data_IF_636270893735
#
_entry.id   IF_636270893735
#
_cell.length_a   1.000
_cell.length_b   1.000
_cell.length_c   1.000
_cell.angle_alpha   90.00
_cell.angle_beta   90.00
_cell.angle_gamma   90.00
#
_symmetry.space_group_name_H-M   'P 1'
#
loop_
_entity.id
_entity.type
_entity.pdbx_description
1 polymer ?
#
# COMPACT_ATOMS: atom_id res chain seq x y z
N UNK A 1 -14.14 -33.38 64.43
CA UNK A 1 -13.14 -32.45 63.38
C UNK A 1 -13.71 -32.82 61.77
N UNK A 2 -14.19 -31.59 61.85
CA UNK A 2 -14.57 -31.85 59.61
C UNK A 2 -13.84 -30.21 59.65
N UNK A 3 -13.28 -31.05 58.56
CA UNK A 3 -12.22 -30.62 57.82
C UNK A 3 -13.08 -29.26 56.56
N UNK A 4 -13.30 -28.79 56.55
CA UNK A 4 -14.07 -27.45 55.78
C UNK A 4 -12.78 -27.55 54.86
N UNK A 5 -13.05 -27.54 53.78
CA UNK A 5 -12.17 -27.31 52.63
C UNK A 5 -12.38 -26.09 51.86
N UNK A 6 -11.90 -24.63 52.28
CA UNK A 6 -12.19 -23.77 51.89
C UNK A 6 -11.52 -23.72 50.18
N UNK A 7 -12.71 -23.87 49.45
CA UNK A 7 -12.71 -23.19 47.62
C UNK A 7 -12.06 -21.89 47.41
N UNK A 8 -10.71 -21.48 47.59
CA UNK A 8 -10.37 -20.23 46.97
C UNK A 8 -10.48 -20.26 45.57
N UNK A 9 -11.88 -19.21 45.22
CA UNK A 9 -11.68 -19.07 43.90
C UNK A 9 -10.98 -17.55 43.46
N UNK A 10 -9.86 -18.25 42.79
CA UNK A 10 -8.54 -17.18 42.02
C UNK A 10 -9.50 -17.21 41.11
N UNK A 11 -10.55 -15.47 40.98
CA UNK A 11 -10.92 -14.79 40.48
C UNK A 11 -9.71 -14.36 39.62
N UNK A 12 -9.23 -14.87 37.89
CA UNK A 12 -8.50 -14.29 37.22
C UNK A 12 -9.13 -12.84 37.06
N UNK A 13 -8.96 -11.65 37.44
CA UNK A 13 -9.39 -10.39 36.94
C UNK A 13 -7.90 -10.07 35.73
N UNK A 14 -8.58 -10.68 34.58
CA UNK A 14 -7.81 -10.16 33.50
C UNK A 14 -8.28 -8.46 33.26
N UNK A 15 -7.31 -8.12 33.73
CA UNK A 15 -7.39 -6.54 33.40
C UNK A 15 -6.91 -6.18 31.85
N UNK A 16 -8.26 -5.98 30.98
CA UNK A 16 -7.96 -5.58 30.47
C UNK A 16 -7.69 -3.90 30.17
N UNK A 17 -5.94 -3.70 30.28
CA UNK A 17 -5.26 -2.88 29.99
C UNK A 17 -5.93 -2.09 28.84
N UNK A 18 -6.36 -0.91 29.32
CA UNK A 18 -7.60 -0.13 28.40
C UNK A 18 -6.42 0.10 26.83
N UNK A 19 -6.55 -0.63 25.98
CA UNK A 19 -5.33 -0.79 24.98
C UNK A 19 -5.99 0.52 23.65
N UNK A 20 -5.28 1.33 23.22
CA UNK A 20 -5.69 1.75 21.93
C UNK A 20 -5.51 0.97 20.97
N UNK A 21 -6.66 1.05 20.03
CA UNK A 21 -6.72 0.32 18.65
C UNK A 21 -6.78 1.14 17.47
N UNK A 22 -6.40 0.24 16.13
CA UNK A 22 -6.42 0.54 15.12
C UNK A 22 -8.09 0.26 14.48
N UNK A 23 -8.59 1.41 13.67
CA UNK A 23 -9.92 1.54 12.99
C UNK A 23 -9.66 0.35 12.51
N UNK A 24 -9.61 -1.04 12.52
CA UNK A 24 -9.73 -2.42 11.80
C UNK A 24 -9.88 -3.41 13.04
N UNK A 25 -10.29 -4.50 12.08
CA UNK A 25 -10.63 -5.57 13.82
C UNK A 25 -9.22 -6.13 13.47
N UNK A 26 -8.86 -6.60 14.98
CA UNK A 26 -7.52 -6.91 15.78
C UNK A 26 -7.49 -8.66 15.02
N UNK A 27 -8.65 -9.25 14.33
CA UNK A 27 -8.41 -10.14 13.52
C UNK A 27 -8.29 -10.38 12.07
N UNK A 28 -8.44 -8.95 11.82
CA UNK A 28 -8.40 -8.86 10.14
C UNK A 28 -6.80 -9.44 9.53
N UNK A 29 -6.91 -10.06 7.98
CA UNK A 29 -5.86 -10.39 7.67
C UNK A 29 -5.12 -8.79 6.94
N UNK A 30 -5.96 -7.80 7.20
CA UNK A 30 -5.32 -5.95 6.62
C UNK A 30 -3.98 -6.26 6.93
N UNK A 31 -3.09 -5.52 6.31
CA UNK A 31 -1.91 -5.19 6.50
C UNK A 31 -1.90 -3.61 5.96
N UNK A 32 -1.32 -2.77 6.35
CA UNK A 32 -0.97 -1.38 6.17
C UNK A 32 -0.32 -1.35 4.28
N UNK A 33 -0.66 -0.96 3.77
CA UNK A 33 0.18 -0.69 2.18
C UNK A 33 0.61 0.72 2.14
N UNK A 34 1.55 1.10 2.32
CA UNK A 34 1.80 2.28 1.71
C UNK A 34 2.73 2.69 0.65
N UNK A 35 2.15 3.70 -0.40
CA UNK A 35 3.03 3.55 -1.34
C UNK A 35 3.67 4.96 -1.65
N UNK A 36 4.84 5.17 -1.81
CA UNK A 36 5.78 6.25 -1.54
C UNK A 36 5.85 6.72 -2.72
N UNK A 37 5.53 8.26 -3.18
CA UNK A 37 5.73 8.41 -4.49
C UNK A 37 6.23 9.46 -4.35
N UNK A 38 8.06 9.06 -5.48
CA UNK A 38 8.92 9.84 -5.17
C UNK A 38 8.99 11.36 -5.52
N UNK A 39 8.37 11.34 -6.87
CA UNK A 39 8.20 12.70 -7.25
C UNK A 39 7.61 13.49 -6.81
N UNK A 40 6.43 13.28 -6.01
CA UNK A 40 5.10 13.92 -5.36
C UNK A 40 5.89 14.52 -3.63
N UNK A 41 6.39 13.74 -3.54
CA UNK A 41 7.19 13.34 -2.07
C UNK A 41 5.65 13.04 -1.05
N UNK A 42 5.31 12.38 -1.72
CA UNK A 42 3.90 11.73 -0.96
C UNK A 42 3.95 10.14 -0.34
N UNK A 43 3.37 9.75 0.52
CA UNK A 43 3.51 8.72 0.97
C UNK A 43 1.30 7.83 1.26
N UNK A 44 0.93 7.74 0.68
CA UNK A 44 -0.30 6.90 0.74
C UNK A 44 -0.37 6.00 1.46
N UNK A 45 -0.92 5.78 2.28
CA UNK A 45 -1.39 4.28 3.54
C UNK A 45 -2.46 3.98 3.09
N UNK A 46 -3.08 2.73 3.19
CA UNK A 46 -4.15 1.85 2.94
C UNK A 46 -3.88 0.74 3.86
N UNK A 47 -5.17 0.23 4.32
CA UNK A 47 -6.06 1.50 5.17
C UNK A 47 -5.64 2.80 5.91
N UNK A 48 -6.59 3.86 5.86
CA UNK A 48 -5.94 5.54 6.31
C UNK A 48 -5.29 4.50 7.60
N UNK A 49 -4.14 5.77 8.23
CA UNK A 49 -3.67 5.56 9.87
C UNK A 49 -4.64 6.23 10.14
N UNK A 50 -5.47 5.14 11.40
CA UNK A 50 -6.66 5.80 12.49
C UNK A 50 -6.69 4.75 12.95
N UNK A 51 -6.49 5.34 14.46
CA UNK A 51 -7.17 4.40 15.44
C UNK A 51 -8.06 5.47 16.08
N UNK A 52 -9.18 4.60 16.72
CA UNK A 52 -10.44 4.56 17.55
C UNK A 52 -10.04 5.45 19.30
N UNK A 53 -9.67 6.67 19.17
CA UNK A 53 -9.57 6.59 20.68
C UNK A 53 -10.36 6.65 21.64
N UNK A 54 -10.08 6.25 22.64
CA UNK A 54 -11.04 5.78 23.68
C UNK A 54 -11.08 7.23 24.50
N UNK A 55 -12.33 7.17 24.84
CA UNK A 55 -13.21 8.25 25.39
C UNK A 55 -12.14 9.08 26.26
N UNK A 56 -11.56 10.41 26.04
CA UNK A 56 -11.12 11.67 26.48
C UNK A 56 -9.41 11.44 26.01
N UNK A 57 -9.40 10.13 25.34
CA UNK A 57 -7.71 9.96 25.00
C UNK A 57 -7.68 10.47 23.37
N UNK A 58 -6.44 10.66 23.43
CA UNK A 58 -6.17 12.07 22.24
C UNK A 58 -4.80 11.04 21.29
N UNK A 59 -4.77 11.05 20.25
CA UNK A 59 -3.44 10.28 19.14
C UNK A 59 -2.44 11.47 19.63
N UNK A 60 -1.26 11.00 19.85
CA UNK A 60 0.07 11.93 19.91
C UNK A 60 1.18 11.54 19.42
N UNK A 61 1.25 10.45 18.93
CA UNK A 61 2.48 10.19 17.81
C UNK A 61 1.88 8.19 17.74
N UNK A 62 2.64 8.83 16.11
CA UNK A 62 2.54 7.57 15.35
C UNK A 62 4.34 7.44 14.65
N UNK A 63 4.71 5.80 15.46
CA UNK A 63 6.03 5.28 15.33
C UNK A 63 6.18 4.20 14.05
N UNK A 64 6.89 4.38 13.45
CA UNK A 64 7.65 2.88 12.47
C UNK A 64 8.73 2.42 13.49
N UNK A 65 8.44 0.97 13.71
CA UNK A 65 9.41 0.22 14.37
C UNK A 65 10.18 -0.50 13.38
N UNK A 66 11.28 -0.88 13.17
CA UNK A 66 11.84 -2.14 12.41
C UNK A 66 11.89 -3.12 12.21
N UNK A 67 12.08 -4.07 11.08
CA UNK A 67 11.90 -5.59 11.78
C UNK A 67 13.30 -6.21 11.72
N UNK A 68 13.23 -7.80 11.58
CA UNK A 68 15.09 -8.30 11.58
C UNK A 68 15.58 -8.27 10.32
N UNK A 69 14.55 -7.80 9.38
CA UNK A 69 15.00 -7.16 7.87
C UNK A 69 15.13 -5.80 7.27
N UNK A 70 14.44 -5.16 8.24
CA UNK A 70 14.44 -3.48 7.50
C UNK A 70 14.90 -2.68 8.68
N UNK A 71 15.39 -1.92 9.12
CA UNK A 71 15.63 -1.09 9.60
C UNK A 71 14.75 0.35 9.27
N UNK A 72 13.72 1.60 10.10
CA UNK A 72 13.15 2.02 9.84
C UNK A 72 14.31 3.65 9.08
N UNK A 73 13.87 3.80 8.00
CA UNK A 73 14.90 4.56 6.93
C UNK A 73 14.06 6.22 7.64
N UNK A 74 15.69 7.06 8.12
CA UNK A 74 15.20 8.52 8.78
C UNK A 74 14.17 9.69 7.48
N UNK A 75 14.42 8.90 5.93
CA UNK A 75 13.31 10.08 5.06
C UNK A 75 11.84 9.89 5.17
N UNK A 76 11.48 8.53 6.81
CA UNK A 76 10.15 8.96 6.15
C UNK A 76 10.10 8.50 7.53
N UNK A 77 8.72 9.48 8.35
CA UNK A 77 8.18 10.30 9.60
C UNK A 77 7.00 9.60 9.76
N UNK A 78 6.35 9.50 10.95
CA UNK A 78 4.98 9.09 11.24
C UNK A 78 4.36 10.89 11.86
N UNK A 79 3.15 10.83 11.20
CA UNK A 79 3.25 12.48 12.07
C UNK A 79 1.43 12.22 12.69
N UNK A 80 0.71 13.01 13.47
CA UNK A 80 -0.72 12.96 13.50
C UNK A 80 -1.21 14.39 12.68
N UNK A 81 -2.39 13.70 12.24
CA UNK A 81 -3.16 14.97 10.89
C UNK A 81 -4.72 15.40 12.21
N UNK A 82 -4.95 14.70 12.52
CA UNK A 82 -6.22 15.35 13.65
C UNK A 82 -6.09 14.21 15.01
N UNK A 83 -5.74 15.15 16.16
CA UNK A 83 -5.58 14.43 17.29
C UNK A 83 -6.90 14.33 18.22
N UNK A 84 -7.58 14.74 17.88
CA UNK A 84 -9.11 14.05 18.41
C UNK A 84 -9.64 13.07 17.77
N UNK A 85 -9.71 12.64 16.48
CA UNK A 85 -10.26 12.07 15.65
C UNK A 85 -9.22 10.62 15.43
N UNK A 86 -8.15 10.87 15.73
CA UNK A 86 -6.74 9.65 15.96
C UNK A 86 -6.72 9.37 14.41
N UNK A 87 -6.69 10.35 13.20
CA UNK A 87 -5.88 10.23 12.24
C UNK A 87 -4.06 10.69 12.22
N UNK A 88 -3.51 9.64 11.85
CA UNK A 88 -2.36 9.72 11.29
C UNK A 88 -1.62 9.73 9.94
N UNK A 89 -0.61 10.17 9.31
CA UNK A 89 -0.20 10.31 8.27
C UNK A 89 1.45 9.72 8.47
N UNK A 90 2.33 9.43 6.96
CA UNK A 90 3.32 9.39 6.94
C UNK A 90 3.84 10.53 5.92
N UNK A 91 5.46 11.38 6.30
CA UNK A 91 5.96 12.06 5.63
C UNK A 91 7.39 11.23 4.57
N UNK A 92 7.12 12.01 3.51
CA UNK A 92 8.64 11.55 3.01
C UNK A 92 9.25 12.47 2.58
N UNK A 93 11.02 12.99 2.84
CA UNK A 93 12.11 13.51 3.00
C UNK A 93 13.00 12.91 1.87
N UNK A 94 12.29 13.58 0.53
CA UNK A 94 13.45 13.48 -0.93
C UNK A 94 15.17 13.52 -0.90
N UNK A 95 15.34 14.44 0.13
CA UNK A 95 16.68 14.93 0.23
C UNK A 95 17.65 13.86 0.50
N UNK A 96 16.67 13.26 2.40
CA UNK A 96 17.21 12.41 3.10
C UNK A 96 16.94 10.86 1.87
N UNK A 97 16.66 10.33 1.57
CA UNK A 97 15.96 9.63 0.49
C UNK A 97 17.80 9.57 -0.71
N UNK A 98 17.77 10.85 -1.15
CA UNK A 98 18.79 10.60 -2.06
C UNK A 98 20.38 10.65 -1.48
N UNK A 99 20.10 11.00 0.05
CA UNK A 99 21.98 11.35 0.18
C UNK A 99 21.94 9.26 0.94
N UNK A 100 20.81 8.61 1.42
CA UNK A 100 20.86 7.46 1.95
C UNK A 100 20.66 6.50 0.21
N UNK A 101 20.39 6.74 -0.53
CA UNK A 101 20.46 5.95 -2.10
C UNK A 101 21.79 6.22 -2.58
N UNK A 102 22.91 7.49 -2.46
CA UNK A 102 24.05 7.88 -2.83
C UNK A 102 25.18 6.88 -2.11
N UNK A 103 25.20 6.88 -0.56
CA UNK A 103 25.72 5.92 0.19
C UNK A 103 25.01 4.36 0.29
N UNK A 104 24.33 4.10 -0.80
CA UNK A 104 24.51 2.34 -0.83
C UNK A 104 23.32 1.91 0.27
N UNK A 105 22.68 2.82 1.44
CA UNK A 105 22.19 2.59 2.54
C UNK A 105 21.11 2.02 2.60
N UNK A 106 20.57 1.88 1.15
CA UNK A 106 19.01 1.58 0.60
C UNK A 106 18.62 0.15 0.73
N UNK A 107 17.56 -0.57 1.31
CA UNK A 107 16.85 -1.71 1.16
C UNK A 107 16.15 -1.61 0.29
N UNK A 108 15.17 -0.31 0.08
CA UNK A 108 14.24 -0.26 -1.02
C UNK A 108 15.29 -0.84 -2.52
N UNK A 109 16.08 -0.76 -2.99
CA UNK A 109 16.75 -0.99 -3.63
C UNK A 109 15.62 -2.44 -4.72
N UNK A 110 14.87 -3.46 -3.98
CA UNK A 110 14.13 -4.37 -4.24
C UNK A 110 12.85 -3.38 -4.60
N UNK A 111 12.34 -1.66 -4.35
CA UNK A 111 11.21 -1.83 -3.94
C UNK A 111 10.31 -1.98 -3.53
N UNK A 112 10.77 -2.84 -2.41
CA UNK A 112 9.29 -3.01 -1.52
C UNK A 112 10.50 -3.39 0.27
N UNK A 113 9.56 -2.67 1.45
CA UNK A 113 10.46 -3.23 2.72
C UNK A 113 9.44 -3.23 3.55
N UNK A 114 9.57 -3.91 4.61
CA UNK A 114 8.65 -4.18 5.62
C UNK A 114 9.10 -3.86 6.68
N UNK A 115 7.97 -2.80 7.43
CA UNK A 115 8.22 -2.22 8.76
C UNK A 115 7.51 -2.77 9.72
N UNK A 116 6.97 -2.10 10.83
CA UNK A 116 5.78 -2.04 11.74
C UNK A 116 5.74 -0.71 12.15
N UNK A 117 4.16 -0.56 12.59
CA UNK A 117 3.35 0.90 12.70
C UNK A 117 3.03 0.54 14.68
N UNK A 118 2.98 1.46 15.37
CA UNK A 118 2.33 1.73 16.71
C UNK A 118 1.99 3.33 17.07
N UNK A 119 0.89 3.09 16.95
CA UNK A 119 -0.01 4.53 17.69
C UNK A 119 0.36 4.86 19.46
N UNK A 120 0.63 5.97 20.25
CA UNK A 120 0.65 6.20 21.33
C UNK A 120 -0.42 7.06 21.15
N UNK A 121 -0.72 7.15 22.20
CA UNK A 121 -1.90 8.28 22.90
C UNK A 121 -1.31 9.37 23.77
N UNK A 122 -1.81 10.48 23.97
CA UNK A 122 -1.18 11.73 24.78
C UNK A 122 -1.07 11.12 26.79
N UNK A 123 -1.58 9.83 27.16
CA UNK A 123 -1.31 9.90 28.23
C UNK A 123 -0.29 9.52 28.74
N UNK A 124 0.07 9.84 30.17
CA UNK A 124 1.08 9.04 30.88
C UNK A 124 1.15 8.24 32.06
N UNK A 125 1.32 6.76 31.80
CA UNK A 125 2.33 6.34 30.78
C UNK A 125 1.43 6.16 29.40
N UNK A 126 1.92 6.91 28.35
CA UNK A 126 0.70 6.29 26.97
C UNK A 126 0.54 5.31 26.68
N UNK A 127 -0.77 4.75 26.44
CA UNK A 127 -1.07 3.69 25.84
C UNK A 127 -0.70 3.68 24.56
N UNK A 128 -1.02 2.22 24.05
CA UNK A 128 -0.07 2.33 22.60
C UNK A 128 -1.51 1.03 22.33
N UNK A 129 -1.44 1.19 20.73
CA UNK A 129 -1.52 -0.03 19.72
C UNK A 129 -0.84 -1.24 19.92
N UNK A 130 -1.24 -2.42 19.56
CA UNK A 130 0.00 -3.35 19.04
C UNK A 130 0.53 -3.00 17.91
N UNK A 131 1.81 -3.00 17.85
CA UNK A 131 2.40 -3.03 16.70
C UNK A 131 1.77 -3.87 15.79
N UNK A 132 1.41 -3.29 14.46
CA UNK A 132 1.32 -3.74 12.86
C UNK A 132 1.85 -3.76 12.24
N UNK A 133 1.87 -4.91 10.80
CA UNK A 133 2.42 -4.90 9.63
C UNK A 133 2.14 -3.78 9.18
N UNK A 134 3.75 -3.04 8.41
CA UNK A 134 3.25 -2.55 6.93
C UNK A 134 4.14 -3.07 6.16
N UNK A 135 3.68 -2.59 4.93
CA UNK A 135 4.53 -2.73 3.62
C UNK A 135 4.59 -1.36 2.72
N UNK A 136 6.15 -0.91 2.44
CA UNK A 136 6.16 -0.10 1.56
C UNK A 136 6.01 -0.57 0.44
N UNK A 137 5.61 -0.17 -0.91
CA UNK A 137 5.80 0.19 -2.14
C UNK A 137 6.41 1.24 -2.55
N UNK A 138 7.97 1.20 -2.63
CA UNK A 138 8.52 2.57 -3.38
C UNK A 138 8.13 2.60 -5.08
N UNK A 139 7.46 3.52 -5.15
CA UNK A 139 6.82 3.72 -6.66
C UNK A 139 7.91 4.51 -7.49
N UNK A 140 9.27 3.66 -7.85
CA UNK A 140 10.51 5.31 -8.32
C UNK A 140 9.76 5.81 -9.58
N UNK A 141 10.80 6.83 -9.63
CA UNK A 141 10.06 7.92 -10.44
C UNK A 141 10.86 7.90 -11.90
N UNK A 142 10.45 6.84 -13.03
CA UNK A 142 10.80 7.22 -14.02
C UNK A 142 9.87 7.63 -15.14
N UNK A 143 9.88 8.87 -15.25
CA UNK A 143 8.45 9.40 -15.56
C UNK A 143 8.21 8.75 -16.69
N UNK A 144 6.83 7.56 -16.54
CA UNK A 144 6.85 6.88 -17.90
C UNK A 144 6.32 7.45 -19.07
N UNK A 145 7.22 7.52 -20.53
CA UNK A 145 7.24 8.27 -21.64
C UNK A 145 5.84 7.45 -22.24
N UNK A 146 4.69 7.90 -22.17
CA UNK A 146 3.44 7.06 -22.09
C UNK A 146 3.71 7.56 -24.34
N UNK A 147 3.61 6.40 -24.98
CA UNK A 147 3.61 6.46 -26.58
C UNK A 147 2.75 6.98 -27.19
N UNK A 148 1.29 7.31 -26.18
CA UNK A 148 0.09 8.30 -26.43
C UNK A 148 -0.65 8.74 -25.57
N UNK A 149 -1.37 10.33 -26.04
CA UNK A 149 -2.03 10.93 -24.76
C UNK A 149 -3.51 9.98 -24.40
N UNK A 150 -3.94 9.55 -25.34
CA UNK A 150 -5.36 8.18 -25.23
C UNK A 150 -5.18 7.48 -25.90
N UNK A 151 -5.56 6.63 -25.31
CA UNK A 151 -6.04 4.94 -25.46
C UNK A 151 -7.39 4.51 -26.37
N UNK A 152 -7.92 4.37 -26.74
CA UNK A 152 -9.08 3.47 -27.28
C UNK A 152 -9.39 1.94 -27.32
N UNK A 153 -10.13 1.64 -27.27
CA UNK A 153 -10.17 -0.06 -27.40
C UNK A 153 -11.65 -0.29 -27.61
N UNK A 154 -12.06 -1.24 -28.77
CA UNK A 154 -13.08 -1.60 -28.88
C UNK A 154 -13.39 -2.84 -28.50
N UNK A 155 -14.35 -3.41 -27.49
CA UNK A 155 -14.22 -4.79 -26.82
C UNK A 155 -15.96 -5.20 -27.30
N UNK A 156 -15.85 -6.75 -28.01
CA UNK A 156 -16.48 -7.03 -28.63
C UNK A 156 -17.83 -7.67 -27.08
N UNK A 157 -18.52 -7.85 -27.60
CA UNK A 157 -20.34 -8.51 -26.24
C UNK A 157 -19.71 -9.75 -26.33
N UNK A 158 -18.79 -10.69 -26.91
CA UNK A 158 -18.64 -12.30 -26.74
C UNK A 158 -17.58 -12.15 -26.04
N UNK A 159 -16.57 -11.04 -25.49
CA UNK A 159 -15.37 -10.81 -24.90
C UNK A 159 -15.26 -11.45 -23.65
N UNK A 160 -14.55 -12.56 -23.12
CA UNK A 160 -14.85 -13.92 -22.45
C UNK A 160 -13.68 -12.75 -21.22
N UNK A 161 -13.96 -12.70 -19.78
CA UNK A 161 -12.99 -12.70 -18.55
C UNK A 161 -11.96 -13.31 -18.92
N UNK A 162 -11.00 -12.41 -18.86
CA UNK A 162 -9.11 -12.62 -18.87
C UNK A 162 -8.91 -12.77 -19.84
N UNK A 163 -9.77 -12.48 -21.30
CA UNK A 163 -8.66 -12.16 -22.49
C UNK A 163 -8.54 -11.05 -22.49
N UNK A 164 -7.73 -10.46 -23.60
CA UNK A 164 -6.86 -9.49 -23.74
C UNK A 164 -7.63 -8.36 -24.33
N UNK A 165 -7.70 -7.02 -23.69
CA UNK A 165 -8.57 -5.89 -24.69
C UNK A 165 -7.38 -5.19 -24.99
N UNK A 166 -6.44 -5.11 -24.55
CA UNK A 166 -5.60 -4.26 -25.18
C UNK A 166 -4.16 -3.64 -24.52
N UNK A 167 -3.32 -3.33 -24.91
CA UNK A 167 -1.96 -3.16 -24.54
C UNK A 167 -1.95 -1.21 -24.09
N UNK A 168 -1.79 -0.91 -23.61
CA UNK A 168 -0.92 0.36 -23.39
C UNK A 168 0.81 0.37 -22.61
N UNK A 169 1.61 1.68 -23.62
CA UNK A 169 2.75 1.30 -23.93
C UNK A 169 2.77 2.74 -23.11
N UNK A 170 4.36 2.84 -22.19
CA UNK A 170 4.75 3.97 -21.57
C UNK A 170 6.28 3.26 -21.50
N UNK A 171 7.07 3.82 -21.84
CA UNK A 171 8.54 3.76 -21.76
C UNK A 171 9.69 4.13 -20.35
N UNK A 172 10.40 3.63 -19.51
CA UNK A 172 11.29 4.30 -18.62
C UNK A 172 11.92 6.07 -19.28
N UNK A 173 11.79 6.72 -18.34
CA UNK A 173 12.86 8.45 -18.36
C UNK A 173 13.78 8.20 -18.87
N UNK A 174 14.78 7.08 -18.27
CA UNK A 174 15.99 7.33 -18.15
C UNK A 174 16.53 6.02 -19.31
N UNK A 175 15.83 6.01 -20.48
CA UNK A 175 16.20 5.30 -22.19
C UNK A 175 16.31 6.78 -22.91
N UNK A 176 15.26 7.95 -22.62
CA UNK A 176 15.07 8.87 -23.19
C UNK A 176 16.77 9.48 -23.25
N UNK A 177 17.17 9.75 -22.34
CA UNK A 177 18.37 9.93 -22.21
C UNK A 177 19.76 9.54 -22.47
N UNK A 178 20.06 7.79 -23.18
CA UNK A 178 20.97 7.47 -23.80
C UNK A 178 21.22 7.82 -25.65
N UNK A 179 19.66 8.02 -25.77
CA UNK A 179 19.20 8.46 -27.28
C UNK A 179 19.44 9.64 -27.72
N UNK A 180 19.68 10.49 -26.77
CA UNK A 180 19.77 11.76 -26.87
C UNK A 180 21.09 12.14 -27.80
N UNK A 181 22.02 11.18 -27.78
CA UNK A 181 23.65 11.23 -27.89
C UNK A 181 24.08 11.06 -29.18
N UNK A 182 23.60 9.87 -30.19
CA UNK A 182 23.26 9.77 -30.81
C UNK A 182 22.10 9.77 -31.91
N UNK A 183 21.92 11.36 -32.55
CA UNK A 183 20.58 11.67 -33.60
C UNK A 183 20.36 10.83 -34.61
N UNK A 184 20.18 9.60 -34.40
CA UNK A 184 18.98 8.94 -35.49
C UNK A 184 17.56 8.48 -34.70
N UNK A 185 16.87 9.52 -35.38
CA UNK A 185 14.84 9.34 -35.04
C UNK A 185 14.35 7.74 -35.78
N UNK A 186 15.00 7.05 -34.83
CA UNK A 186 14.44 5.43 -35.04
C UNK A 186 13.50 4.92 -33.48
N UNK A 187 12.44 4.88 -33.77
CA UNK A 187 11.99 4.40 -32.49
C UNK A 187 12.29 3.81 -31.58
N UNK A 188 11.81 4.16 -29.77
CA UNK A 188 12.25 3.97 -28.64
C UNK A 188 12.11 2.67 -28.74
N UNK A 189 13.51 1.78 -28.88
CA UNK A 189 13.97 0.23 -28.30
C UNK A 189 13.42 0.34 -27.31
N UNK A 190 12.02 -0.68 -27.57
CA UNK A 190 11.48 -2.05 -26.19
C UNK A 190 12.10 -2.10 -25.10
N UNK A 191 11.21 -1.47 -24.44
CA UNK A 191 11.14 -1.76 -22.83
C UNK A 191 9.60 -1.24 -22.50
N UNK A 192 8.46 -2.13 -21.95
CA UNK A 192 7.95 -1.35 -21.05
C UNK A 192 7.71 -1.32 -19.69
N UNK A 193 9.19 -1.36 -19.13
CA UNK A 193 9.65 -1.01 -18.01
C UNK A 193 8.73 0.17 -17.04
N UNK A 194 8.46 1.63 -18.13
CA UNK A 194 7.78 2.30 -17.61
C UNK A 194 6.29 1.83 -16.67
N UNK A 195 5.48 0.78 -17.54
CA UNK A 195 4.29 0.36 -17.19
C UNK A 195 4.58 -0.37 -15.37
N UNK A 196 5.30 -1.02 -15.22
CA UNK A 196 5.54 -1.49 -13.94
C UNK A 196 4.64 -0.89 -12.40
N UNK A 197 4.86 0.47 -12.38
CA UNK A 197 4.54 1.06 -11.23
C UNK A 197 2.93 1.32 -11.59
N UNK A 198 2.01 1.10 -12.54
CA UNK A 198 0.91 1.13 -13.27
C UNK A 198 0.20 -0.14 -13.08
N UNK A 199 0.30 -1.33 -12.40
CA UNK A 199 -0.29 -2.30 -12.40
C UNK A 199 -1.27 -1.90 -11.56
N UNK A 200 -3.32 -2.35 -12.18
CA UNK A 200 -4.37 -2.58 -11.33
C UNK A 200 -4.67 -4.30 -11.54
N UNK A 201 -4.50 -4.94 -10.66
CA UNK A 201 -4.77 -6.05 -10.21
C UNK A 201 -6.15 -6.26 -9.39
N UNK A 202 -6.74 -5.21 -8.87
CA UNK A 202 -7.91 -5.48 -8.22
C UNK A 202 -9.51 -5.84 -8.75
N UNK A 203 -9.87 -7.15 -7.74
CA UNK A 203 -11.11 -7.41 -9.00
C UNK A 203 -12.45 -7.02 -8.74
N UNK A 204 -12.55 -5.64 -7.93
CA UNK A 204 -13.68 -4.96 -8.02
C UNK A 204 -14.27 -4.48 -9.06
N UNK A 205 -12.64 -3.74 -9.66
CA UNK A 205 -12.71 -3.62 -11.36
C UNK A 205 -13.33 -4.10 -12.12
N UNK A 206 -13.71 -3.79 -13.58
CA UNK A 206 -14.41 -4.55 -14.43
C UNK A 206 -13.27 -4.81 -15.62
N UNK A 207 -11.48 -3.73 -14.90
CA UNK A 207 -10.56 -4.10 -15.59
C UNK A 207 -9.05 -4.42 -15.18
N UNK A 208 -8.09 -5.19 -15.42
CA UNK A 208 -7.00 -5.34 -14.90
C UNK A 208 -5.66 -4.67 -16.04
N UNK A 209 -4.87 -3.89 -15.22
CA UNK A 209 -3.72 -3.62 -16.43
C UNK A 209 -2.24 -4.64 -15.49
N UNK A 210 -1.79 -5.10 -15.97
CA UNK A 210 -0.70 -5.55 -16.01
C UNK A 210 0.98 -4.89 -15.66
N UNK A 211 2.04 -5.11 -14.87
CA UNK A 211 3.14 -4.73 -15.20
C UNK A 211 3.80 -4.41 -16.59
N UNK A 212 3.19 -4.89 -17.88
CA UNK A 212 3.69 -4.72 -18.86
C UNK A 212 2.83 -4.02 -20.01
N UNK A 213 1.33 -3.26 -19.12
CA UNK A 213 0.47 -2.40 -19.53
C UNK A 213 -0.47 -3.26 -20.51
N UNK A 214 -0.80 -4.53 -20.57
CA UNK A 214 -1.54 -5.51 -21.30
C UNK A 214 -2.65 -5.49 -20.33
N UNK A 215 -4.09 -4.91 -20.68
CA UNK A 215 -5.29 -4.68 -19.88
C UNK A 215 -6.06 -6.10 -20.44
N UNK A 216 -6.73 -6.65 -19.39
CA UNK A 216 -7.66 -7.43 -19.34
C UNK A 216 -9.35 -7.06 -19.03
N UNK A 217 -10.16 -8.22 -19.39
CA UNK A 217 -11.64 -8.14 -18.75
C UNK A 217 -11.37 -8.62 -17.52
N UNK A 218 -12.08 -8.29 -16.61
CA UNK A 218 -12.47 -9.08 -15.14
C UNK A 218 -13.88 -9.59 -14.91
N UNK A 219 -14.63 -9.08 -15.91
CA UNK A 219 -16.16 -9.17 -16.05
C UNK A 219 -16.77 -9.34 -17.29
N UNK A 220 -17.26 -10.11 -17.12
CA UNK A 220 -18.57 -10.55 -18.70
C UNK A 220 -19.09 -8.69 -19.15
N UNK A 221 -18.86 -8.52 -20.18
CA UNK A 221 -19.51 -7.43 -20.59
C UNK A 221 -20.91 -7.82 -21.42
N UNK A 222 -21.65 -8.65 -20.94
CA UNK A 222 -22.98 -9.44 -21.27
C UNK A 222 -23.80 -10.45 -20.50
N UNK A 223 -24.86 -9.80 -20.26
CA UNK A 223 -25.79 -10.81 -20.05
C UNK A 223 -26.53 -11.45 -20.34
N UNK A 224 -26.83 -11.43 -21.91
CA UNK A 224 -27.44 -12.21 -22.87
C UNK A 224 -27.80 -14.04 -22.86
N UNK A 225 -27.39 -14.67 -21.69
CA UNK A 225 -26.97 -15.85 -21.94
C UNK A 225 -27.18 -16.39 -20.62
N UNK A 226 -27.71 -15.89 -19.27
CA UNK A 226 -28.05 -16.45 -18.27
C UNK A 226 -29.96 -16.70 -18.16
N UNK A 227 -30.79 -16.51 -19.22
CA UNK A 227 -32.28 -16.66 -19.32
C UNK A 227 -32.63 -18.18 -20.13
N UNK A 228 -31.61 -18.60 -20.88
CA UNK A 228 -31.70 -20.07 -21.60
C UNK A 228 -31.47 -21.33 -20.84
N UNK A 229 -30.73 -21.68 -19.81
CA UNK A 229 -30.47 -22.51 -19.38
C UNK A 229 -31.12 -23.20 -18.04
N UNK A 230 -32.32 -22.34 -17.31
CA UNK A 230 -32.79 -22.51 -16.59
C UNK A 230 -34.24 -22.92 -16.79
N UNK A 231 -34.78 -23.82 -18.02
CA UNK A 231 -35.66 -24.32 -18.44
C UNK A 231 -35.25 -24.95 -19.82
N UNK A 232 -34.99 -26.27 -19.06
CA UNK A 232 -34.76 -27.51 -19.75
C UNK A 232 -34.86 -28.41 -18.54
#
# INVERSE_FOLDING_TARGET
MKCTSAIVFLLNFFLVQSQLLWNFSPSSKEVFHAYVNEKTHSIQVFPSIQVNPIADSKLCSIVLLPTERNNVPDFITGNVLDQDKGYGYLTFNGSLYHEAEAAGNLEAKTGFYHLRILAKDCSNPPKSTISWPITFEHIRSDVPIWSKRRYHFNIDSLHRPGDKIGKVTAYSSSLSTLDNLNNTYNSPIGDNTGMCAYTIQDSTYSFAINGHGVIRSLKRFNNHTDSVMNSM
#
